data_IF_107312516955
#
_entry.id   IF_107312516955
#
_cell.length_a   1.000
_cell.length_b   1.000
_cell.length_c   1.000
_cell.angle_alpha   90.00
_cell.angle_beta   90.00
_cell.angle_gamma   90.00
#
_symmetry.space_group_name_H-M   'P 1'
#
loop_
_entity.id
_entity.type
_entity.pdbx_description
1 polymer ?
#
# COMPACT_ATOMS: atom_id res chain seq x y z
N UNK A 1 16.35 3.36 -1.91
CA UNK A 1 16.06 2.15 -2.53
C UNK A 1 17.20 1.93 -4.09
N UNK A 2 16.92 0.75 -3.99
CA UNK A 2 18.25 0.37 -5.48
C UNK A 2 17.97 -1.07 -6.23
N UNK A 3 18.36 -1.63 -6.82
CA UNK A 3 18.19 -2.82 -7.50
C UNK A 3 18.75 -4.14 -6.76
N UNK A 4 18.19 -5.46 -6.92
CA UNK A 4 18.75 -6.47 -5.95
C UNK A 4 20.16 -6.46 -6.78
N UNK A 5 20.41 -6.36 -7.60
CA UNK A 5 21.85 -6.63 -7.99
C UNK A 5 22.87 -5.23 -7.18
N UNK A 6 22.22 -4.82 -6.99
CA UNK A 6 23.44 -3.33 -6.53
C UNK A 6 23.26 -3.50 -5.18
N UNK A 7 22.15 -4.16 -5.10
CA UNK A 7 22.25 -4.14 -2.93
C UNK A 7 23.20 -5.65 -2.79
N UNK A 8 23.28 -6.49 -3.79
CA UNK A 8 24.47 -7.78 -3.45
C UNK A 8 25.85 -7.08 -3.40
N UNK A 9 26.32 -6.27 -5.17
CA UNK A 9 26.91 -5.76 -4.70
C UNK A 9 27.62 -5.12 -4.24
N UNK A 10 27.44 -4.21 -3.11
CA UNK A 10 26.83 -3.29 -1.93
C UNK A 10 26.99 -4.30 -0.83
N UNK A 11 27.26 -5.54 -0.63
CA UNK A 11 27.00 -6.12 0.35
C UNK A 11 25.60 -6.05 1.71
N UNK A 12 24.56 -5.34 1.13
CA UNK A 12 23.74 -5.08 2.00
C UNK A 12 22.23 -5.86 1.82
N UNK A 13 21.84 -5.89 3.04
CA UNK A 13 20.87 -6.94 3.69
C UNK A 13 19.49 -5.83 3.23
N UNK A 14 19.00 -6.14 2.07
CA UNK A 14 17.31 -5.50 1.84
C UNK A 14 16.53 -5.47 3.40
N UNK A 15 15.71 -4.98 3.45
CA UNK A 15 14.76 -4.74 4.64
C UNK A 15 13.48 -5.58 4.01
N UNK A 16 13.25 -4.75 2.96
CA UNK A 16 12.11 -5.77 1.37
C UNK A 16 12.23 -5.76 0.27
N UNK A 17 11.46 -6.36 -0.59
CA UNK A 17 11.23 -6.31 -1.74
C UNK A 17 10.37 -5.93 -2.43
N UNK A 18 10.21 -5.18 -3.37
CA UNK A 18 9.11 -4.48 -4.14
C UNK A 18 8.71 -5.61 -5.39
N UNK A 19 7.63 -6.10 -5.10
CA UNK A 19 7.48 -7.97 -5.75
C UNK A 19 6.76 -6.82 -6.87
N UNK A 20 5.74 -6.18 -6.91
CA UNK A 20 5.07 -5.39 -8.10
C UNK A 20 4.33 -4.10 -7.64
N UNK A 21 3.92 -3.12 -8.76
CA UNK A 21 3.28 -2.18 -8.23
C UNK A 21 2.37 -1.73 -9.41
N UNK A 22 1.15 -1.47 -9.12
CA UNK A 22 -0.32 -0.83 -10.15
C UNK A 22 -0.41 0.46 -9.98
N UNK A 23 -1.09 0.92 -10.80
CA UNK A 23 -1.98 2.20 -10.76
C UNK A 23 -3.94 1.79 -10.98
N UNK A 24 -4.52 1.94 -10.83
CA UNK A 24 -6.04 2.64 -11.16
C UNK A 24 -6.36 4.05 -10.87
N UNK A 25 -7.29 3.95 -11.53
CA UNK A 25 -8.23 5.40 -12.14
C UNK A 25 -9.58 5.13 -12.61
N UNK A 26 -10.30 5.73 -12.09
CA UNK A 26 -11.77 5.88 -12.40
C UNK A 26 -12.80 6.94 -12.25
N UNK A 27 -13.47 7.11 -12.70
CA UNK A 27 -14.55 7.70 -12.33
C UNK A 27 -14.48 8.98 -11.10
N UNK A 28 -14.10 10.01 -11.08
CA UNK A 28 -13.80 11.08 -10.10
C UNK A 28 -14.90 11.38 -9.00
N UNK A 29 -15.85 10.99 -9.53
CA UNK A 29 -17.09 10.92 -7.72
C UNK A 29 -17.04 9.61 -6.95
N UNK A 30 -16.15 8.72 -7.83
CA UNK A 30 -16.01 7.40 -7.09
C UNK A 30 -14.41 7.16 -6.58
N UNK A 31 -13.68 8.67 -6.68
CA UNK A 31 -12.39 8.10 -6.28
C UNK A 31 -11.81 7.73 -4.99
N UNK A 32 -12.67 7.46 -3.73
CA UNK A 32 -12.17 7.08 -2.80
C UNK A 32 -12.32 5.77 -2.71
N UNK A 33 -12.52 4.73 -3.84
CA UNK A 33 -12.63 3.59 -4.19
C UNK A 33 -11.80 2.70 -5.04
N UNK A 34 -11.11 3.78 -5.52
CA UNK A 34 -9.56 3.73 -6.34
C UNK A 34 -8.94 2.86 -5.99
N UNK A 35 -8.59 2.77 -4.65
CA UNK A 35 -7.83 1.58 -4.26
C UNK A 35 -7.90 0.08 -3.89
N UNK A 36 -9.14 0.06 -4.25
CA UNK A 36 -9.86 -1.25 -4.34
C UNK A 36 -9.34 -2.00 -5.60
N UNK A 37 -9.23 -1.39 -6.80
CA UNK A 37 -8.98 -1.85 -8.25
C UNK A 37 -7.03 -1.80 -8.05
N UNK A 38 -6.38 -0.96 -7.45
CA UNK A 38 -5.52 -1.38 -7.72
C UNK A 38 -4.95 -2.24 -6.50
N UNK A 39 -4.90 -2.41 -5.38
CA UNK A 39 -4.83 -3.62 -4.92
C UNK A 39 -4.87 -4.67 -5.69
N UNK A 40 -6.37 -5.02 -6.48
CA UNK A 40 -6.76 -6.30 -7.30
C UNK A 40 -6.18 -6.36 -8.23
N UNK A 41 -4.86 -4.99 -9.12
CA UNK A 41 -4.52 -5.11 -9.78
C UNK A 41 -3.02 -5.38 -9.91
N UNK A 42 -2.36 -5.05 -8.33
CA UNK A 42 -0.98 -5.55 -7.65
C UNK A 42 -0.88 -6.98 -7.07
N UNK A 43 -1.90 -7.19 -6.74
CA UNK A 43 -2.34 -8.73 -6.30
C UNK A 43 -2.00 -9.78 -7.75
N UNK A 44 -2.85 -9.55 -8.45
CA UNK A 44 -2.92 -10.14 -10.05
C UNK A 44 -1.28 -9.87 -10.91
N UNK A 45 -0.65 -9.16 -10.91
CA UNK A 45 0.58 -9.13 -11.26
C UNK A 45 1.96 -9.38 -9.82
N UNK A 46 1.44 -9.57 -8.88
CA UNK A 46 2.53 -10.74 -7.74
C UNK A 46 2.15 -11.94 -8.11
N UNK A 47 0.86 -12.59 -8.44
CA UNK A 47 0.36 -13.79 -8.68
C UNK A 47 0.24 -14.32 -6.95
N UNK A 48 -0.43 -13.25 -6.28
CA UNK A 48 -0.76 -13.21 -4.74
C UNK A 48 -2.19 -13.54 -4.57
N UNK A 49 -3.13 -14.33 -3.67
CA UNK A 49 -4.10 -14.35 -3.03
C UNK A 49 -4.30 -13.33 -2.52
N UNK A 50 -5.41 -12.68 -2.29
CA UNK A 50 -5.74 -11.67 -0.84
C UNK A 50 -5.52 -11.87 0.55
N UNK A 51 -5.80 -13.44 0.69
CA UNK A 51 -5.46 -14.09 2.04
C UNK A 51 -4.02 -14.55 1.85
N UNK A 52 -3.09 -14.46 1.38
CA UNK A 52 -1.90 -14.73 1.58
C UNK A 52 -1.36 -13.24 2.06
N UNK A 53 -1.80 -11.86 1.98
CA UNK A 53 -1.53 -10.60 2.47
C UNK A 53 -1.70 -10.76 3.81
N UNK A 54 -0.67 -10.41 4.68
CA UNK A 54 -0.82 -10.33 6.02
C UNK A 54 -1.27 -8.97 6.63
N UNK A 55 -0.50 -8.04 5.63
CA UNK A 55 -0.78 -6.59 6.31
C UNK A 55 -0.97 -5.60 5.46
N UNK A 56 -1.66 -4.40 5.25
CA UNK A 56 -2.23 -3.57 4.28
C UNK A 56 -2.00 -1.90 5.21
N UNK A 57 -1.26 -1.21 4.57
CA UNK A 57 -1.06 -0.21 4.38
C UNK A 57 -2.00 0.98 3.40
N UNK A 58 -3.14 0.98 3.98
CA UNK A 58 -4.13 1.54 3.05
C UNK A 58 -4.20 3.16 3.34
N UNK A 59 -3.54 4.30 2.45
CA UNK A 59 -3.64 6.00 3.13
C UNK A 59 -5.10 6.15 3.41
N UNK A 60 -5.89 6.83 5.02
CA UNK A 60 -6.36 7.36 4.92
C UNK A 60 -6.63 8.84 4.40
N UNK A 61 -6.27 8.69 3.11
CA UNK A 61 -6.49 10.62 2.50
C UNK A 61 -8.13 11.28 3.13
N UNK A 62 -9.26 10.50 3.15
CA UNK A 62 -10.31 10.10 4.23
C UNK A 62 -11.00 9.11 4.94
N UNK A 63 -11.17 8.62 5.90
CA UNK A 63 -11.43 7.58 6.99
C UNK A 63 -12.75 6.30 5.81
N UNK A 64 -12.91 6.93 5.09
CA UNK A 64 -13.88 6.23 4.35
C UNK A 64 -13.11 5.43 3.19
N UNK A 65 -12.15 5.51 3.10
CA UNK A 65 -11.48 4.61 1.96
C UNK A 65 -10.52 4.03 2.21
N UNK A 66 -9.87 3.16 3.31
CA UNK A 66 -9.71 1.67 3.78
C UNK A 66 -11.19 1.35 4.39
N UNK A 67 -12.33 1.67 5.05
CA UNK A 67 -13.22 0.88 4.97
C UNK A 67 -14.19 0.37 3.69
N UNK A 68 -14.19 1.08 2.54
CA UNK A 68 -14.36 0.89 1.52
C UNK A 68 -13.92 -0.30 0.95
N UNK A 69 -12.30 -0.22 0.58
CA UNK A 69 -11.24 -1.37 0.38
C UNK A 69 -11.40 -2.62 1.05
N UNK A 70 -11.77 -2.58 2.61
CA UNK A 70 -11.97 -3.43 3.56
C UNK A 70 -13.02 -4.03 3.16
N UNK A 71 -14.10 -3.74 3.31
CA UNK A 71 -16.03 -3.96 2.80
C UNK A 71 -15.77 -4.87 1.35
N UNK A 72 -15.29 -3.84 0.49
CA UNK A 72 -15.10 -4.36 -0.92
C UNK A 72 -14.11 -5.88 -1.37
N UNK A 73 -13.12 -5.86 -0.62
CA UNK A 73 -12.18 -6.63 -1.05
C UNK A 73 -12.23 -8.01 0.66
N UNK A 74 -13.22 -8.01 1.52
CA UNK A 74 -13.34 -8.55 2.58
C UNK A 74 -12.15 -8.73 3.23
N UNK A 75 -11.23 -7.32 3.86
CA UNK A 75 -10.27 -7.64 4.77
C UNK A 75 -10.56 -7.16 6.17
N UNK A 76 -9.88 -7.82 6.41
CA UNK A 76 -9.89 -7.70 7.96
C UNK A 76 -9.60 -6.72 8.53
N UNK A 77 -10.16 -5.14 9.27
CA UNK A 77 -9.34 -4.63 10.36
C UNK A 77 -8.30 -4.79 10.59
N UNK A 78 -7.98 -5.63 11.24
CA UNK A 78 -6.86 -6.18 12.06
C UNK A 78 -5.74 -6.34 11.19
N UNK A 79 -5.60 -6.47 10.44
CA UNK A 79 -4.51 -6.29 9.69
C UNK A 79 -4.59 -4.76 8.20
N UNK A 80 -5.17 -4.00 8.69
CA UNK A 80 -5.02 -2.84 8.29
C UNK A 80 -4.72 -1.54 9.13
N UNK A 81 -3.25 -0.89 8.77
CA UNK A 81 -3.04 0.29 9.37
C UNK A 81 -2.79 0.12 11.08
N UNK A 82 -2.31 -1.12 11.07
CA UNK A 82 -2.09 -1.67 12.63
C UNK A 82 -1.03 -0.72 13.23
N UNK A 83 -0.66 0.02 13.22
CA UNK A 83 0.18 1.15 14.01
C UNK A 83 -0.31 2.69 13.94
N UNK A 84 -1.71 2.62 13.24
CA UNK A 84 -2.72 4.41 12.83
C UNK A 84 -2.47 4.77 11.53
N UNK A 85 -3.21 4.73 11.10
CA UNK A 85 -3.16 6.07 9.39
C UNK A 85 -3.03 7.40 9.24
N UNK A 86 -2.98 7.94 8.85
CA UNK A 86 -3.14 8.92 8.56
C UNK A 86 -4.25 9.98 9.09
N UNK A 87 -5.52 9.33 9.57
CA UNK A 87 -6.04 10.20 10.58
C UNK A 87 -5.97 10.53 11.77
N UNK A 88 -4.57 9.52 12.38
CA UNK A 88 -3.80 9.80 13.55
C UNK A 88 -2.86 10.49 13.31
N UNK A 89 -1.50 10.43 11.99
CA UNK A 89 -0.56 10.59 11.91
C UNK A 89 -0.87 11.96 10.74
N UNK A 90 -1.44 12.41 10.62
CA UNK A 90 -1.55 13.55 9.03
C UNK A 90 -0.92 12.88 8.02
N UNK A 91 -1.61 13.73 7.05
CA UNK A 91 -1.60 13.41 5.54
C UNK A 91 -0.27 14.46 4.78
N UNK A 92 0.95 14.35 5.25
CA UNK A 92 2.01 15.33 4.38
C UNK A 92 1.68 14.82 2.78
N UNK A 93 0.58 15.15 1.61
CA UNK A 93 0.88 14.58 0.55
C UNK A 93 1.82 14.30 -0.30
N UNK A 94 3.48 15.10 -0.43
CA UNK A 94 4.47 14.40 -0.70
C UNK A 94 4.92 13.62 -0.04
N UNK A 95 4.83 13.11 0.79
CA UNK A 95 5.54 12.30 1.97
C UNK A 95 4.87 10.65 2.07
N UNK A 96 3.65 10.93 2.15
CA UNK A 96 2.62 9.72 2.49
C UNK A 96 3.19 8.54 1.67
N UNK A 97 3.54 8.59 0.65
CA UNK A 97 3.82 7.46 -0.09
C UNK A 97 4.91 6.86 0.53
N UNK A 98 6.33 7.79 0.95
CA UNK A 98 7.50 7.17 2.03
C UNK A 98 6.46 6.67 3.24
N UNK A 99 5.61 7.87 3.79
CA UNK A 99 5.43 7.08 5.37
C UNK A 99 4.99 5.62 5.37
N UNK A 100 3.68 5.48 4.24
CA UNK A 100 3.28 4.69 4.37
C UNK A 100 4.19 2.82 3.83
N UNK A 101 5.30 2.83 3.22
CA UNK A 101 6.12 1.79 2.95
C UNK A 101 6.27 1.73 4.05
N UNK A 102 7.37 2.95 5.06
CA UNK A 102 8.33 2.49 5.81
C UNK A 102 7.52 2.00 7.23
N UNK A 103 6.01 2.70 7.27
CA UNK A 103 5.35 2.32 8.30
C UNK A 103 4.97 0.84 8.13
N UNK A 104 4.26 0.33 7.13
CA UNK A 104 4.33 -1.27 6.54
C UNK A 104 5.58 -1.99 6.73
N UNK A 105 6.93 -1.88 6.13
CA UNK A 105 8.30 -2.49 6.29
C UNK A 105 8.32 -2.62 7.68
N UNK A 106 8.21 -1.48 8.92
CA UNK A 106 8.03 -1.62 9.91
C UNK A 106 7.30 -2.68 10.92
N UNK A 107 5.78 -2.49 10.16
CA UNK A 107 5.03 -3.26 10.80
C UNK A 107 5.27 -4.29 10.57
N UNK A 108 5.76 -5.04 9.34
CA UNK A 108 6.02 -6.14 9.09
C UNK A 108 7.03 -6.94 9.75
N UNK A 109 8.58 -6.44 10.08
CA UNK A 109 9.52 -7.31 10.49
C UNK A 109 8.52 -7.18 11.90
N UNK A 110 8.35 -6.27 12.25
CA UNK A 110 7.26 -6.54 13.99
C UNK A 110 6.69 -7.66 14.06
N UNK A 111 6.31 -7.96 13.38
CA UNK A 111 4.68 -8.97 13.53
C UNK A 111 5.40 -10.21 13.16
N UNK A 112 6.21 -10.43 12.33
CA UNK A 112 6.99 -11.18 11.30
C UNK A 112 6.20 -11.72 10.26
N UNK A 113 5.39 -10.78 9.03
CA UNK A 113 4.44 -11.24 7.90
C UNK A 113 5.80 -10.79 6.53
N UNK A 114 4.93 -11.68 6.32
CA UNK A 114 6.40 -11.73 4.57
C UNK A 114 5.88 -10.84 3.97
N UNK A 115 4.65 -10.76 3.24
CA UNK A 115 3.65 -9.87 2.58
C UNK A 115 2.78 -9.07 3.34
N UNK A 116 2.85 -7.80 2.25
CA UNK A 116 2.16 -6.51 2.84
C UNK A 116 2.28 -5.42 1.42
N UNK A 117 0.77 -4.89 1.52
CA UNK A 117 0.66 -4.01 0.29
C UNK A 117 0.16 -2.72 0.87
N UNK A 118 0.98 -1.74 0.20
CA UNK A 118 1.15 -0.33 0.75
C UNK A 118 -0.06 0.42 -0.24
N UNK A 119 -0.86 1.08 -0.18
CA UNK A 119 -1.67 1.85 -1.26
C UNK A 119 -2.37 2.97 -0.79
N UNK A 120 -1.51 4.03 -1.88
CA UNK A 120 -1.62 5.25 -1.62
C UNK A 120 -2.90 5.87 -2.97
N UNK A 121 -3.80 6.45 -2.47
CA UNK A 121 -5.00 7.39 -3.33
C UNK A 121 -4.40 8.62 -3.86
N UNK A 122 -4.01 8.42 -5.02
CA UNK A 122 -3.49 9.96 -5.75
C UNK A 122 -4.76 10.23 -6.36
N UNK A 123 -5.04 12.12 -5.98
CA UNK A 123 -6.22 12.03 -6.78
C UNK A 123 -5.95 13.69 -7.44
N UNK A 124 -4.14 12.97 -7.97
CA UNK A 124 -3.63 14.26 -9.02
C UNK A 124 -3.74 13.53 -10.35
N UNK A 125 -5.21 14.03 -11.30
CA UNK A 125 -4.61 13.82 -12.96
C UNK A 125 -3.72 14.46 -13.15
N UNK A 126 -2.55 13.66 -13.73
CA UNK A 126 -1.39 14.53 -14.58
C UNK A 126 -2.42 15.15 -15.78
N UNK A 127 -1.60 16.22 -16.01
CA UNK A 127 -2.00 16.94 -17.32
C UNK A 127 -1.84 16.13 -18.70
N UNK A 128 -0.39 15.14 -18.44
CA UNK A 128 -0.36 14.56 -19.30
C UNK A 128 -0.24 12.83 -19.85
N UNK A 129 -1.67 12.41 -18.93
CA UNK A 129 -1.96 11.05 -19.03
C UNK A 129 -3.49 11.34 -20.04
#
# INVERSE_FOLDING_TARGET
MMTMQEAEKKNSKPLAKIVAHATNSHDPAWFTTAPIGAIQKVLDKAAWDIKDVGLFEINEAFAVVPMAAMKDLSISPDIVNVHGGACALGHPVGTSGARIMATLISAMHKYKVDKGIACLLYTSPSPRD
#
